data_IF_733139771556
#
_entry.id   IF_733139771556
#
_cell.length_a   1.000
_cell.length_b   1.000
_cell.length_c   1.000
_cell.angle_alpha   90.00
_cell.angle_beta   90.00
_cell.angle_gamma   90.00
#
_symmetry.space_group_name_H-M   'P 1'
#
loop_
_entity.id
_entity.type
_entity.pdbx_description
1 polymer ?
#
# COMPACT_ATOMS: atom_id res chain seq x y z
N UNK A 1 -0.29 1.17 -73.12
CA UNK A 1 1.59 1.30 -73.36
C UNK A 1 1.99 1.03 -71.90
N UNK A 2 2.82 -0.12 -71.85
CA UNK A 2 3.05 -0.98 -70.80
C UNK A 2 4.35 -0.47 -70.23
N UNK A 3 4.45 -0.41 -69.01
CA UNK A 3 5.99 -0.30 -68.51
C UNK A 3 5.41 -1.02 -66.52
N UNK A 4 6.23 -1.81 -66.34
CA UNK A 4 7.06 -2.34 -65.28
C UNK A 4 7.50 -2.00 -64.82
N UNK A 5 7.16 -2.49 -63.09
CA UNK A 5 7.93 -2.88 -62.11
C UNK A 5 8.85 -1.97 -61.34
N UNK A 6 8.97 -1.98 -60.16
CA UNK A 6 9.94 -1.63 -59.48
C UNK A 6 9.55 -1.97 -58.10
N UNK A 7 9.71 -3.18 -57.56
CA UNK A 7 9.96 -3.15 -55.86
C UNK A 7 11.07 -2.22 -55.54
N UNK A 8 10.81 -1.69 -54.16
CA UNK A 8 11.29 -1.40 -52.77
C UNK A 8 10.85 -1.68 -51.94
N UNK A 9 11.89 -2.37 -51.07
CA UNK A 9 11.92 -3.38 -50.24
C UNK A 9 12.00 -2.54 -48.79
N UNK A 10 10.53 -3.05 -47.99
CA UNK A 10 10.02 -2.47 -46.52
C UNK A 10 10.39 -3.28 -45.77
N UNK A 11 12.01 -3.11 -45.70
CA UNK A 11 12.61 -4.10 -44.97
C UNK A 11 11.95 -3.63 -43.06
N UNK A 12 11.62 -5.31 -43.12
CA UNK A 12 10.86 -5.67 -41.33
C UNK A 12 11.96 -5.46 -40.81
N UNK A 13 11.99 -4.17 -39.54
CA UNK A 13 12.91 -4.29 -38.33
C UNK A 13 12.31 -5.47 -37.20
N UNK A 14 12.71 -6.03 -37.92
CA UNK A 14 12.40 -7.09 -36.40
C UNK A 14 13.28 -6.68 -35.20
N UNK A 15 12.84 -6.01 -34.24
CA UNK A 15 13.29 -5.52 -33.36
C UNK A 15 13.23 -6.71 -32.55
N UNK A 16 14.70 -7.41 -32.23
CA UNK A 16 14.89 -8.11 -31.18
C UNK A 16 14.87 -7.79 -29.88
N UNK A 17 13.38 -7.31 -29.39
CA UNK A 17 13.43 -7.29 -28.04
C UNK A 17 14.50 -8.34 -27.23
N UNK A 18 16.02 -7.64 -27.33
CA UNK A 18 16.67 -8.56 -25.89
C UNK A 18 15.77 -8.04 -24.94
N UNK A 19 15.40 -9.20 -24.42
CA UNK A 19 14.80 -9.03 -23.14
C UNK A 19 15.83 -8.70 -22.08
N UNK A 20 16.57 -7.54 -22.03
CA UNK A 20 17.37 -7.64 -20.73
C UNK A 20 16.86 -8.02 -19.86
N UNK A 21 17.07 -9.53 -19.29
CA UNK A 21 17.34 -9.74 -17.95
C UNK A 21 17.88 -8.66 -17.14
N UNK A 22 16.86 -7.89 -16.03
CA UNK A 22 17.79 -7.19 -15.69
C UNK A 22 17.44 -7.76 -14.13
N UNK A 23 19.22 -7.98 -14.17
CA UNK A 23 19.74 -9.11 -13.54
C UNK A 23 19.71 -8.28 -11.69
N UNK A 24 18.54 -9.73 -11.07
CA UNK A 24 17.61 -8.65 -10.20
C UNK A 24 18.77 -8.72 -8.95
N UNK A 25 19.24 -6.86 -9.19
CA UNK A 25 20.27 -6.60 -7.99
C UNK A 25 19.47 -6.78 -7.28
N UNK A 26 20.02 -7.61 -6.30
CA UNK A 26 20.05 -8.72 -4.95
C UNK A 26 19.47 -7.77 -4.24
N UNK A 27 18.13 -7.56 -3.80
CA UNK A 27 17.07 -6.27 -3.15
C UNK A 27 17.09 -7.28 -1.81
N UNK A 28 18.09 -6.58 -0.79
CA UNK A 28 18.14 -7.52 0.21
C UNK A 28 16.35 -7.65 0.70
N UNK A 29 15.82 -8.76 1.63
CA UNK A 29 14.71 -8.72 1.92
C UNK A 29 14.37 -7.66 2.95
N UNK A 30 13.49 -6.68 3.05
CA UNK A 30 13.25 -5.86 4.00
C UNK A 30 13.39 -6.15 5.52
N UNK A 31 13.97 -5.54 6.02
CA UNK A 31 14.56 -5.77 7.91
C UNK A 31 12.87 -5.80 8.30
N UNK A 32 13.01 -6.51 9.05
CA UNK A 32 11.60 -6.94 10.12
C UNK A 32 11.03 -5.79 10.85
N UNK A 33 12.70 -4.81 11.47
CA UNK A 33 12.54 -4.04 11.88
C UNK A 33 12.13 -2.69 11.54
N UNK A 34 12.03 -2.73 9.94
CA UNK A 34 11.56 -1.28 9.33
C UNK A 34 9.98 -1.23 9.35
N UNK A 35 9.77 -2.19 9.47
CA UNK A 35 8.25 -2.62 9.64
C UNK A 35 7.35 -1.26 10.78
N UNK A 36 6.51 -0.84 9.74
CA UNK A 36 6.48 0.55 11.04
C UNK A 36 5.68 0.22 11.72
N UNK A 37 5.59 0.69 12.88
CA UNK A 37 4.78 0.25 14.34
C UNK A 37 3.20 1.05 14.13
N UNK A 38 2.54 0.17 14.55
CA UNK A 38 0.96 0.79 14.49
C UNK A 38 0.63 1.66 15.74
N UNK A 39 0.37 3.04 15.41
CA UNK A 39 0.11 3.83 16.15
C UNK A 39 -1.07 3.56 17.13
N UNK A 40 -1.20 4.39 18.43
CA UNK A 40 -2.05 4.09 19.13
C UNK A 40 -3.57 4.66 18.93
N UNK A 41 -4.55 3.32 19.00
CA UNK A 41 -6.10 3.93 18.87
C UNK A 41 -6.44 4.58 20.12
N UNK A 42 -6.87 5.71 19.72
CA UNK A 42 -7.75 6.45 21.18
C UNK A 42 -8.75 5.68 22.02
N UNK A 43 -8.75 5.87 22.93
CA UNK A 43 -9.76 5.27 23.87
C UNK A 43 -11.22 5.52 23.65
N UNK A 44 -11.95 4.69 23.34
CA UNK A 44 -13.53 4.26 23.28
C UNK A 44 -14.45 5.26 24.55
N UNK A 45 -14.56 6.01 24.56
CA UNK A 45 -16.04 6.16 25.21
C UNK A 45 -16.61 4.97 25.75
N UNK A 46 -17.38 5.07 27.18
CA UNK A 46 -18.12 4.33 27.29
C UNK A 46 -19.50 3.61 27.02
N UNK A 47 -19.71 2.74 26.25
CA UNK A 47 -21.10 2.62 26.10
C UNK A 47 -21.16 2.90 24.70
N UNK A 48 -19.78 2.98 23.87
CA UNK A 48 -20.36 3.58 22.78
C UNK A 48 -20.53 2.45 21.52
N UNK A 49 -20.43 1.13 22.09
CA UNK A 49 -20.73 -0.11 21.31
C UNK A 49 -21.85 -0.79 22.01
N UNK A 50 -22.36 -0.30 22.75
CA UNK A 50 -23.72 -1.21 23.92
C UNK A 50 -24.78 -1.22 23.01
N UNK A 51 -25.04 -2.52 22.88
CA UNK A 51 -26.24 -2.26 22.23
C UNK A 51 -27.99 -1.78 22.46
N UNK A 52 -27.62 -1.86 23.65
CA UNK A 52 -28.79 -0.67 24.39
C UNK A 52 -29.26 0.67 24.40
N UNK A 53 -27.84 1.42 24.46
CA UNK A 53 -27.56 3.08 24.84
C UNK A 53 -26.53 2.32 25.79
N UNK A 54 -26.55 3.99 26.42
CA UNK A 54 -25.79 4.19 27.64
C UNK A 54 -26.92 3.88 28.77
N UNK A 55 -26.02 2.97 29.72
CA UNK A 55 -26.95 2.74 30.71
C UNK A 55 -26.42 3.83 31.96
N UNK A 56 -27.16 3.85 32.87
CA UNK A 56 -26.98 4.78 34.18
C UNK A 56 -26.36 6.31 33.86
N UNK A 57 -25.47 6.53 35.11
CA UNK A 57 -24.94 7.57 35.02
C UNK A 57 -24.22 7.95 33.89
N UNK A 58 -23.53 7.04 33.01
CA UNK A 58 -22.82 7.43 31.86
C UNK A 58 -23.18 7.89 30.73
N UNK A 59 -24.80 7.76 30.30
CA UNK A 59 -25.44 9.01 29.86
C UNK A 59 -25.28 10.32 29.75
N UNK A 60 -25.44 10.73 30.85
CA UNK A 60 -25.26 12.08 31.15
C UNK A 60 -23.67 12.83 30.72
N UNK A 61 -22.42 11.83 30.82
CA UNK A 61 -21.03 12.36 30.54
C UNK A 61 -21.08 11.90 28.97
N UNK A 62 -22.09 11.32 28.78
CA UNK A 62 -21.56 10.68 26.94
C UNK A 62 -21.38 11.31 26.21
N UNK A 63 -22.23 12.53 25.85
CA UNK A 63 -22.06 13.68 24.92
C UNK A 63 -20.35 14.04 25.18
N UNK A 64 -20.14 14.68 26.23
CA UNK A 64 -18.53 14.93 26.28
C UNK A 64 -17.52 14.09 25.79
N UNK A 65 -17.96 12.57 26.23
CA UNK A 65 -16.90 12.32 26.60
C UNK A 65 -16.75 11.49 24.62
N UNK A 66 -17.86 11.98 23.84
CA UNK A 66 -17.88 11.59 22.41
C UNK A 66 -17.07 13.11 21.37
N UNK A 67 -17.68 13.89 22.48
CA UNK A 67 -16.81 15.37 21.83
C UNK A 67 -15.27 15.08 22.09
N UNK A 68 -15.10 14.50 23.05
CA UNK A 68 -13.79 14.17 23.58
C UNK A 68 -12.88 12.94 22.19
N UNK A 69 -13.52 12.16 22.50
CA UNK A 69 -13.31 11.17 21.43
C UNK A 69 -12.82 12.07 20.06
N UNK A 70 -14.01 12.43 19.49
CA UNK A 70 -13.95 12.43 18.07
C UNK A 70 -12.61 13.63 18.02
N UNK A 71 -12.54 14.75 19.19
CA UNK A 71 -10.99 15.62 18.64
C UNK A 71 -10.13 14.64 18.92
N UNK A 72 -9.83 13.66 19.77
CA UNK A 72 -8.80 12.56 19.65
C UNK A 72 -8.07 12.14 18.03
N UNK A 73 -10.07 11.58 17.66
CA UNK A 73 -9.89 10.67 16.24
C UNK A 73 -9.47 12.01 14.95
N UNK A 74 -9.51 12.70 15.59
CA UNK A 74 -9.12 13.92 14.37
C UNK A 74 -7.80 13.97 14.23
N UNK A 75 -7.14 14.32 15.68
CA UNK A 75 -5.55 14.06 15.26
C UNK A 75 -5.54 12.39 14.82
N UNK A 76 -5.82 11.63 15.11
CA UNK A 76 -4.99 9.74 15.09
C UNK A 76 -5.46 10.12 13.07
N UNK A 77 -6.23 10.44 12.73
CA UNK A 77 -6.38 10.11 11.31
C UNK A 77 -5.14 10.36 10.72
N UNK A 78 -4.73 11.53 10.28
CA UNK A 78 -3.18 11.66 9.93
C UNK A 78 -2.12 10.30 10.34
N UNK A 79 -2.06 10.14 11.21
CA UNK A 79 -1.15 9.24 12.17
C UNK A 79 -1.66 8.11 11.54
N UNK A 80 -2.67 7.37 11.52
CA UNK A 80 -2.95 6.16 10.81
C UNK A 80 -3.20 6.22 9.28
N UNK A 81 -3.49 7.57 8.31
CA UNK A 81 -2.92 7.29 7.32
C UNK A 81 -1.25 7.39 6.66
N UNK A 82 -0.73 7.64 7.58
CA UNK A 82 1.11 7.85 7.30
C UNK A 82 1.88 6.43 7.65
N UNK A 83 0.62 5.32 8.43
CA UNK A 83 0.73 4.31 8.97
C UNK A 83 0.51 3.25 7.88
N UNK A 84 -0.43 3.50 7.30
CA UNK A 84 -0.93 2.39 5.94
C UNK A 84 -0.04 3.21 4.79
N UNK A 85 0.04 4.32 4.54
CA UNK A 85 1.50 4.69 3.26
C UNK A 85 2.31 3.88 4.08
N UNK A 86 3.45 4.08 5.03
CA UNK A 86 4.44 3.52 5.31
C UNK A 86 4.43 1.71 5.20
N UNK A 87 3.36 0.95 5.50
CA UNK A 87 3.19 -0.29 5.54
C UNK A 87 2.95 -1.11 3.89
N UNK A 88 1.99 0.09 3.48
CA UNK A 88 1.81 -0.40 2.28
C UNK A 88 3.37 -0.23 1.16
N UNK A 89 4.53 0.58 1.67
CA UNK A 89 5.56 0.65 1.09
C UNK A 89 6.25 -0.80 1.41
N UNK A 90 6.99 -0.89 2.67
CA UNK A 90 7.18 -2.22 3.26
C UNK A 90 6.76 -3.34 2.34
N UNK A 91 5.52 -3.52 2.63
CA UNK A 91 4.72 -4.96 1.65
C UNK A 91 4.86 -4.97 0.52
N UNK A 92 5.44 -3.55 -0.48
CA UNK A 92 5.44 -3.55 -1.85
C UNK A 92 7.29 -4.35 -1.75
N UNK A 93 8.02 -3.29 -0.79
CA UNK A 93 9.18 -4.25 -0.86
C UNK A 93 9.14 -5.68 -0.78
N UNK A 94 8.52 -5.91 0.01
CA UNK A 94 9.00 -7.41 0.64
C UNK A 94 8.21 -8.53 -0.64
N UNK A 95 7.15 -7.68 -1.86
CA UNK A 95 6.86 -8.17 -2.81
C UNK A 95 7.91 -8.47 -4.09
N UNK A 96 8.25 -7.19 -3.99
CA UNK A 96 9.47 -7.33 -4.96
C UNK A 96 10.30 -7.82 -4.85
N UNK A 97 11.23 -8.22 -3.94
CA UNK A 97 11.68 -8.77 -3.38
C UNK A 97 11.48 -10.15 -3.55
N UNK A 98 10.51 -10.73 -3.06
CA UNK A 98 9.86 -12.42 -3.32
C UNK A 98 9.75 -12.48 -4.69
N UNK A 99 9.60 -11.92 -5.31
CA UNK A 99 9.22 -11.50 -7.22
C UNK A 99 10.81 -11.89 -7.81
N UNK A 100 11.94 -11.15 -7.05
CA UNK A 100 12.87 -10.99 -7.66
C UNK A 100 13.87 -12.60 -7.62
N UNK A 101 13.62 -12.91 -6.29
CA UNK A 101 13.61 -14.67 -5.87
C UNK A 101 13.44 -15.22 -6.78
N UNK A 102 11.74 -15.71 -6.92
CA UNK A 102 11.31 -15.99 -7.73
C UNK A 102 11.66 -16.43 -9.63
N UNK A 103 12.39 -15.38 -10.01
CA UNK A 103 13.31 -14.93 -11.10
C UNK A 103 14.35 -15.64 -10.85
N UNK A 104 14.93 -15.44 -10.28
CA UNK A 104 16.20 -16.22 -10.54
C UNK A 104 16.43 -17.76 -9.85
N UNK A 105 15.26 -18.12 -9.81
CA UNK A 105 14.75 -19.58 -10.18
C UNK A 105 14.66 -20.13 -10.78
N UNK A 106 14.24 -19.35 -12.19
CA UNK A 106 13.92 -19.49 -13.44
C UNK A 106 15.20 -19.54 -14.06
#
# INVERSE_FOLDING_TARGET
MRRVICCALGVASWATATAVQAECVPAQAPLAAARPAKPALPPKPGCLDAKGGCPGWEAYSYNDAIKAYNAQAATFRPLADTYVKALNAYVKAASDYAQCEVKALQ
#
